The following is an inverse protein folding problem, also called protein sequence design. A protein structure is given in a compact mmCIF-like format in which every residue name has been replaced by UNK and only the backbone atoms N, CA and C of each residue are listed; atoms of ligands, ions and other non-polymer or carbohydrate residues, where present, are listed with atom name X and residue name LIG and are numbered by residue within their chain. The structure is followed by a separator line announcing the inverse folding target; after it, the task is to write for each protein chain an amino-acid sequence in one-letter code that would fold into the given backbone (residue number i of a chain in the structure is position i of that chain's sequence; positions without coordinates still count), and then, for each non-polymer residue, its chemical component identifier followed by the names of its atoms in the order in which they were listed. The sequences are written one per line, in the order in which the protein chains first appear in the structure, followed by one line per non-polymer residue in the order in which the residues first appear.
data_IF_345169295945
#
_entry.id   IF_345169295945
#
_cell.length_a   1.000
_cell.length_b   1.000
_cell.length_c   1.000
_cell.angle_alpha   90.00
_cell.angle_beta   90.00
_cell.angle_gamma   90.00
#
_symmetry.space_group_name_H-M   'P 1'
#
loop_
_entity.id
_entity.type
_entity.pdbx_description
1 polymer ?
#
# COMPACT_ATOMS: atom_id res chain seq x y z
N UNK A 1 19.71 -10.16 17.42
CA UNK A 1 18.99 -10.26 18.26
C UNK A 1 18.66 -9.96 19.36
N UNK A 2 17.44 -9.48 19.88
CA UNK A 2 16.55 -8.57 20.48
C UNK A 2 17.27 -9.29 22.13
N UNK A 3 16.68 -8.91 23.54
CA UNK A 3 16.87 -9.47 24.26
C UNK A 3 15.08 -10.11 24.30
N UNK A 4 15.29 -11.49 25.30
CA UNK A 4 13.73 -12.18 25.70
C UNK A 4 12.75 -11.46 25.85
N UNK A 5 12.83 -10.71 26.71
CA UNK A 5 11.65 -9.54 27.16
C UNK A 5 11.40 -8.29 26.19
N UNK A 6 12.11 -8.30 25.33
CA UNK A 6 12.01 -7.27 24.16
C UNK A 6 11.00 -8.39 23.02
N UNK A 7 11.44 -9.20 22.77
CA UNK A 7 10.83 -10.18 22.06
C UNK A 7 8.67 -10.20 22.05
N UNK A 8 9.12 -10.69 23.75
CA UNK A 8 7.81 -10.92 24.29
C UNK A 8 6.52 -10.04 24.53
N UNK A 9 7.11 -8.40 24.75
CA UNK A 9 6.74 -7.13 25.03
C UNK A 9 6.42 -6.84 23.56
N UNK A 10 6.92 -6.84 22.20
CA UNK A 10 6.92 -6.23 21.09
C UNK A 10 5.74 -7.23 20.32
N UNK A 11 5.98 -8.59 20.82
CA UNK A 11 4.76 -9.71 20.36
C UNK A 11 3.64 -9.40 21.32
N UNK A 12 3.40 -9.12 22.02
CA UNK A 12 2.34 -8.65 22.57
C UNK A 12 1.34 -7.66 21.89
N UNK A 13 2.46 -6.36 21.63
CA UNK A 13 2.02 -5.25 21.08
C UNK A 13 1.47 -5.35 19.57
N UNK A 14 2.59 -6.59 19.06
CA UNK A 14 1.92 -7.18 17.87
C UNK A 14 0.90 -7.74 17.51
N UNK A 15 0.13 -8.42 18.54
CA UNK A 15 -1.04 -9.06 18.74
C UNK A 15 -2.41 -8.51 18.91
N UNK A 16 -1.88 -7.27 19.73
CA UNK A 16 -3.27 -6.51 20.27
C UNK A 16 -2.95 -5.44 19.26
N UNK A 17 -2.44 -4.92 17.67
CA UNK A 17 -2.42 -4.17 16.62
C UNK A 17 -3.30 -5.46 15.76
N UNK A 18 -2.83 -6.39 15.40
CA UNK A 18 -3.98 -7.35 14.90
C UNK A 18 -5.11 -7.25 15.10
N UNK A 19 -5.52 -7.42 16.26
CA UNK A 19 -6.73 -7.16 16.66
C UNK A 19 -7.68 -5.90 16.55
N UNK A 20 -6.49 -4.76 16.21
CA UNK A 20 -7.41 -3.08 16.06
C UNK A 20 -7.46 -2.45 17.41
N UNK A 21 -6.49 -3.29 18.33
CA UNK A 21 -6.51 -2.63 20.16
C UNK A 21 -5.30 -1.70 19.67
N UNK A 22 -5.18 -0.10 19.13
CA UNK A 22 -4.08 0.18 18.12
C UNK A 22 -3.50 1.24 19.35
N UNK A 23 -4.00 1.61 20.49
CA UNK A 23 -3.97 2.49 21.44
C UNK A 23 -3.25 1.40 22.80
N UNK A 24 -3.61 0.25 22.82
CA UNK A 24 -2.95 -0.53 24.12
C UNK A 24 -1.49 -1.70 22.78
N UNK A 25 -1.63 -1.35 21.94
CA UNK A 25 -0.44 -1.79 21.24
C UNK A 25 0.78 -0.61 21.24
N UNK A 26 0.31 0.30 21.05
CA UNK A 26 1.28 1.98 21.17
C UNK A 26 1.56 1.76 22.77
N UNK A 27 1.15 1.51 23.63
CA UNK A 27 1.68 1.15 25.53
C UNK A 27 2.96 0.35 25.31
N UNK A 28 2.32 -0.54 24.59
CA UNK A 28 3.64 -2.05 24.85
C UNK A 28 5.03 -1.52 23.87
N UNK A 29 4.74 -0.89 22.62
CA UNK A 29 5.83 -0.09 21.92
C UNK A 29 6.84 0.54 22.46
N UNK A 30 5.77 2.02 23.19
CA UNK A 30 6.25 2.62 24.21
C UNK A 30 7.46 2.49 25.56
N UNK A 31 6.66 0.58 25.78
CA UNK A 31 7.72 0.06 27.15
C UNK A 31 9.25 -0.09 27.02
N UNK A 32 9.12 -0.33 25.21
CA UNK A 32 10.54 -0.80 24.27
C UNK A 32 11.02 -0.05 24.12
N UNK A 33 10.81 1.58 23.42
CA UNK A 33 11.10 2.47 23.81
C UNK A 33 11.84 3.30 24.66
N UNK A 34 10.71 3.28 26.00
CA UNK A 34 11.81 3.77 26.90
C UNK A 34 12.90 3.06 27.55
N UNK A 35 13.43 1.74 27.84
CA UNK A 35 14.56 1.66 27.29
C UNK A 35 15.29 1.09 26.37
N UNK A 36 15.04 1.57 25.22
CA UNK A 36 15.80 1.63 23.95
C UNK A 36 14.94 2.68 22.93
N UNK A 37 15.20 4.25 22.78
CA UNK A 37 14.31 4.83 22.05
C UNK A 37 14.40 4.38 20.69
N UNK A 38 15.55 3.77 20.02
CA UNK A 38 16.09 3.90 18.83
C UNK A 38 15.12 2.89 18.32
N UNK A 39 14.99 1.79 19.16
CA UNK A 39 14.26 0.45 18.33
C UNK A 39 13.71 0.55 17.19
N UNK A 40 13.87 -0.13 16.10
CA UNK A 40 13.82 -0.01 14.88
C UNK A 40 12.02 -0.51 14.22
N UNK A 41 12.22 -1.90 14.84
CA UNK A 41 10.82 -2.42 14.94
C UNK A 41 9.71 -1.85 15.91
N UNK A 42 9.81 -1.05 16.99
CA UNK A 42 9.32 -0.64 17.87
C UNK A 42 8.57 0.90 17.05
N UNK A 43 9.66 1.17 16.86
CA UNK A 43 9.56 2.54 16.57
C UNK A 43 8.48 2.70 14.85
N UNK A 44 9.00 1.82 14.02
CA UNK A 44 7.81 1.45 12.74
C UNK A 44 6.49 0.74 13.36
N UNK A 45 6.10 0.18 13.84
CA UNK A 45 5.22 -0.52 14.52
C UNK A 45 4.35 0.42 15.06
N UNK A 46 4.87 1.22 15.77
CA UNK A 46 3.96 2.79 16.46
C UNK A 46 4.11 3.61 15.49
N UNK A 47 4.71 4.22 14.83
CA UNK A 47 4.21 4.45 13.42
C UNK A 47 2.87 4.20 13.03
N UNK A 48 2.93 3.23 12.26
CA UNK A 48 1.69 2.19 11.71
C UNK A 48 0.37 2.56 12.57
N UNK A 49 0.91 1.83 14.00
CA UNK A 49 -0.81 2.29 14.94
C UNK A 49 -0.82 3.88 15.16
N UNK A 50 -0.38 4.55 15.08
CA UNK A 50 -0.34 6.46 14.86
C UNK A 50 -1.29 6.32 13.50
N UNK A 51 -1.10 5.76 12.51
CA UNK A 51 -1.11 6.09 11.10
C UNK A 51 -2.67 5.12 11.24
N UNK A 52 -3.07 4.03 11.60
CA UNK A 52 -4.18 3.85 11.90
C UNK A 52 -4.98 4.50 12.48
N UNK A 53 -4.72 5.07 13.61
CA UNK A 53 -5.18 5.96 14.39
C UNK A 53 -5.29 7.42 13.88
N UNK A 54 -5.05 8.02 12.50
CA UNK A 54 -5.16 9.01 11.86
C UNK A 54 -4.41 10.29 12.57
N UNK A 55 -3.44 9.69 13.47
CA UNK A 55 -2.03 10.34 13.92
C UNK A 55 -1.23 10.83 12.94
N UNK A 56 -0.95 10.96 12.04
CA UNK A 56 -0.32 10.99 10.85
C UNK A 56 1.13 12.18 11.83
N UNK A 57 1.00 12.98 11.88
CA UNK A 57 2.42 13.85 12.79
C UNK A 57 3.33 12.79 13.51
N UNK A 58 2.47 12.26 14.64
CA UNK A 58 3.33 11.56 15.52
C UNK A 58 3.73 10.28 14.96
N UNK A 59 3.03 9.57 13.71
CA UNK A 59 3.59 8.38 12.79
C UNK A 59 5.05 9.03 12.04
N UNK A 60 4.81 10.32 11.72
CA UNK A 60 5.94 10.40 10.53
C UNK A 60 7.19 10.87 11.47
N UNK A 61 6.80 11.12 13.03
CA UNK A 61 8.25 11.80 13.76
C UNK A 61 8.61 10.04 14.29
N UNK A 62 7.77 9.02 14.50
CA UNK A 62 8.38 7.77 14.81
C UNK A 62 9.00 7.32 13.38
N UNK A 63 8.53 7.50 12.11
CA UNK A 63 9.35 7.26 11.01
C UNK A 63 10.73 7.93 11.03
N UNK A 64 10.92 8.86 11.20
CA UNK A 64 11.50 9.95 10.70
C UNK A 64 12.49 9.13 11.51
N UNK A 65 12.61 9.29 13.19
CA UNK A 65 13.60 8.35 13.96
C UNK A 65 14.17 7.34 13.20
N UNK A 66 13.00 6.05 13.13
CA UNK A 66 13.33 5.10 12.60
C UNK A 66 14.49 5.06 11.56
N UNK A 67 14.32 5.90 10.65
CA UNK A 67 15.31 6.05 9.07
C UNK A 67 16.22 6.72 9.19
N UNK A 68 16.24 7.85 10.53
CA UNK A 68 18.11 8.24 11.26
C UNK A 68 19.02 7.35 11.26
N UNK A 69 18.80 6.14 11.55
CA UNK A 69 19.53 4.76 12.17
C UNK A 69 19.51 4.10 11.00
N UNK A 70 18.58 3.94 10.06
CA UNK A 70 18.17 3.01 9.12
C UNK A 70 18.03 3.79 7.65
N UNK A 71 18.30 4.14 7.35
CA UNK A 71 18.18 5.47 5.93
C UNK A 71 17.01 4.71 5.01
N UNK A 72 17.61 3.19 4.67
CA UNK A 72 16.95 2.43 3.48
C UNK A 72 16.40 1.08 4.18
N UNK A 73 15.70 1.35 5.09
CA UNK A 73 15.07 0.45 6.09
C UNK A 73 13.59 0.15 4.63
N UNK A 74 13.45 -1.03 4.07
CA UNK A 74 12.30 -0.60 3.08
C UNK A 74 10.69 -0.70 4.13
N UNK A 75 10.78 -1.65 4.99
CA UNK A 75 9.78 -2.08 5.77
C UNK A 75 9.22 -0.50 6.33
N UNK A 76 9.84 0.35 6.64
CA UNK A 76 9.32 2.00 7.49
C UNK A 76 9.44 2.77 6.55
N UNK A 77 10.21 3.04 5.07
CA UNK A 77 9.83 3.91 4.10
C UNK A 77 8.74 2.90 3.27
N UNK A 78 8.40 2.08 3.23
CA UNK A 78 6.99 1.31 2.81
C UNK A 78 5.69 2.26 3.76
N UNK A 79 5.70 1.84 4.72
CA UNK A 79 4.73 2.35 6.00
C UNK A 79 4.48 3.85 5.85
N UNK A 80 5.78 4.27 5.73
CA UNK A 80 5.96 6.31 5.46
C UNK A 80 5.50 6.70 4.52
N UNK A 81 5.22 5.68 3.19
CA UNK A 81 4.51 5.94 1.53
C UNK A 81 3.12 5.93 2.14
N UNK A 82 2.64 4.74 2.85
CA UNK A 82 1.50 4.56 3.12
C UNK A 82 0.97 5.52 3.97
N UNK A 83 0.81 5.98 4.99
CA UNK A 83 0.78 7.12 6.04
C UNK A 83 0.74 8.19 4.94
N UNK A 84 1.58 8.71 3.94
CA UNK A 84 1.43 9.86 3.35
C UNK A 84 0.10 9.94 2.07
N UNK A 85 -0.24 8.44 1.49
CA UNK A 85 -0.86 8.29 1.09
C UNK A 85 -2.48 8.95 1.70
N UNK A 86 -2.50 8.16 2.67
CA UNK A 86 -3.97 8.18 3.65
C UNK A 86 -3.95 9.92 4.08
N UNK A 87 -2.97 10.62 3.91
CA UNK A 87 -2.83 12.21 4.48
C UNK A 87 -3.47 12.49 3.30
N UNK A 88 -3.77 12.02 1.86
CA UNK A 88 -3.22 12.92 0.63
C UNK A 88 -2.10 13.79 0.23
N UNK A 89 -0.78 12.90 0.74
CA UNK A 89 0.49 14.18 0.30
C UNK A 89 1.37 12.91 -0.64
N UNK A 90 0.43 13.01 -1.31
CA UNK A 90 1.11 12.31 -2.83
C UNK A 90 2.27 12.53 -3.36
N UNK A 91 2.67 13.61 -3.43
CA UNK A 91 3.89 14.17 -4.15
C UNK A 91 5.40 13.46 -2.66
N UNK A 92 4.93 13.96 -1.69
CA UNK A 92 5.88 13.52 -0.26
C UNK A 92 5.65 11.67 -0.50
N UNK A 93 4.92 11.25 -0.39
CA UNK A 93 4.99 9.44 -0.96
C UNK A 93 5.25 9.19 -2.40
N UNK A 94 5.54 10.01 -3.43
CA UNK A 94 5.68 9.89 -4.92
C UNK A 94 6.94 9.84 -4.56
N UNK A 95 7.91 10.88 -4.13
CA UNK A 95 9.22 10.73 -4.14
C UNK A 95 9.95 9.94 -3.11
N UNK A 96 9.47 9.13 -2.02
CA UNK A 96 10.17 8.18 -1.77
C UNK A 96 9.98 7.00 -2.52
N UNK A 97 8.76 6.74 -3.28
CA UNK A 97 8.92 5.34 -3.70
C UNK A 97 10.06 5.75 -4.88
N UNK A 98 10.19 6.97 -5.07
CA UNK A 98 11.15 7.23 -6.63
C UNK A 98 12.57 7.35 -6.02
N UNK A 99 13.02 7.10 -4.43
CA UNK A 99 13.86 7.18 -3.99
C UNK A 99 14.34 5.45 -4.08
N UNK A 100 13.28 4.63 -3.91
CA UNK A 100 13.41 3.16 -3.42
C UNK A 100 13.67 2.39 -5.02
N UNK A 101 12.98 2.98 -5.82
CA UNK A 101 12.56 2.38 -7.25
C UNK A 101 14.01 2.66 -7.89
N UNK A 102 15.31 4.09 -7.61
CA UNK A 102 16.21 4.35 -8.41
C UNK A 102 17.27 3.34 -7.87
N UNK A 103 17.07 2.77 -6.64
CA UNK A 103 17.97 1.65 -6.34
C UNK A 103 17.90 0.33 -6.76
N UNK A 104 16.24 0.01 -6.72
CA UNK A 104 15.98 -1.04 -7.03
C UNK A 104 14.83 -0.94 -8.23
N UNK A 105 14.93 -0.66 -9.27
CA UNK A 105 13.54 -0.68 -10.23
C UNK A 105 12.84 -1.46 -10.42
N UNK A 106 12.35 -2.62 -9.90
CA UNK A 106 12.04 -3.99 -10.03
C UNK A 106 11.16 -4.10 -8.10
N UNK A 107 11.26 -3.36 -7.19
CA UNK A 107 10.84 -3.63 -5.91
C UNK A 107 9.26 -3.32 -6.26
N UNK A 108 8.60 -4.21 -6.45
CA UNK A 108 7.54 -4.55 -6.44
C UNK A 108 6.16 -4.02 -5.79
N UNK A 109 6.77 -3.85 -4.30
CA UNK A 109 5.92 -3.37 -3.57
C UNK A 109 6.05 -1.55 -3.77
N UNK A 110 7.25 -1.09 -3.83
CA UNK A 110 7.32 0.29 -4.01
C UNK A 110 6.40 0.49 -5.48
N UNK A 111 6.37 -0.12 -6.64
CA UNK A 111 6.03 0.20 -7.71
C UNK A 111 4.42 -0.24 -7.32
N UNK A 112 3.82 -1.02 -6.84
CA UNK A 112 2.32 -1.11 -6.39
C UNK A 112 2.02 0.28 -5.50
N UNK A 113 2.80 0.80 -4.96
CA UNK A 113 2.62 2.31 -4.21
C UNK A 113 2.50 3.01 -4.98
N UNK A 114 3.40 3.28 -6.01
CA UNK A 114 3.82 4.48 -6.86
C UNK A 114 2.48 4.40 -7.76
N UNK A 115 1.91 3.20 -8.94
CA UNK A 115 0.81 2.98 -9.41
C UNK A 115 -0.44 3.55 -8.56
N UNK A 116 -0.42 3.41 -7.31
CA UNK A 116 -1.87 3.91 -6.62
C UNK A 116 -1.91 5.09 -6.47
N UNK A 117 -0.50 6.16 -6.12
CA UNK A 117 0.02 7.27 -6.21
C UNK A 117 -0.19 8.38 -7.25
N UNK A 118 -0.04 7.43 -8.19
CA UNK A 118 -0.37 8.49 -9.68
C UNK A 118 -1.63 7.90 -10.41
N UNK A 119 -2.68 6.87 -9.68
CA UNK A 119 -4.04 6.73 -10.41
C UNK A 119 -4.56 7.78 -9.58
N UNK A 120 -4.50 8.32 -8.09
CA UNK A 120 -4.93 8.91 -7.10
C UNK A 120 -4.55 10.62 -8.05
N UNK A 121 -3.16 10.58 -8.05
CA UNK A 121 -3.25 11.85 -9.50
C UNK A 121 -4.23 12.28 -10.75
N UNK A 122 -4.57 11.39 -10.80
CA UNK A 122 -5.29 11.29 -12.22
C UNK A 122 -4.17 10.62 -13.55
N UNK A 123 -3.25 10.37 -13.34
CA UNK A 123 -1.58 10.28 -13.66
C UNK A 123 -1.47 8.39 -14.63
N UNK A 124 -2.60 8.23 -15.27
CA UNK A 124 -3.28 7.00 -15.74
C UNK A 124 -1.92 6.26 -16.32
N UNK A 125 -1.63 7.15 -17.49
CA UNK A 125 -0.28 6.42 -17.94
C UNK A 125 0.80 5.71 -17.41
N UNK A 126 1.76 6.79 -16.37
CA UNK A 126 2.24 6.45 -15.86
C UNK A 126 2.01 5.54 -14.93
N UNK A 127 0.79 5.77 -14.13
CA UNK A 127 0.27 4.59 -13.17
C UNK A 127 0.24 3.05 -14.00
N UNK A 128 -0.08 2.76 -15.32
CA UNK A 128 -0.06 1.98 -16.02
C UNK A 128 1.15 1.19 -16.44
N UNK A 129 2.40 2.24 -16.76
CA UNK A 129 3.52 1.66 -16.45
C UNK A 129 4.33 1.03 -15.64
N UNK A 130 3.97 1.59 -13.88
CA UNK A 130 4.12 0.39 -12.89
C UNK A 130 3.38 -0.71 -12.74
N UNK A 131 2.27 -1.15 -13.34
CA UNK A 131 1.55 -2.20 -13.94
C UNK A 131 2.30 -2.98 -14.06
N UNK A 132 2.70 -2.29 -15.92
CA UNK A 132 3.10 -3.51 -16.88
C UNK A 132 4.79 -4.01 -16.10
N UNK A 133 5.88 -3.02 -15.79
CA UNK A 133 6.95 -3.17 -15.27
C UNK A 133 6.50 -4.89 -14.24
N UNK A 134 5.31 -4.80 -13.09
CA UNK A 134 4.86 -5.88 -12.42
C UNK A 134 4.61 -6.95 -12.80
N UNK A 135 3.83 -6.56 -14.39
CA UNK A 135 3.06 -8.11 -14.96
C UNK A 135 4.13 -9.00 -15.58
N UNK A 136 5.49 -7.98 -15.82
CA UNK A 136 6.29 -8.85 -16.58
C UNK A 136 6.48 -9.92 -15.59
N UNK A 137 6.80 -9.90 -14.32
CA UNK A 137 6.94 -11.09 -13.30
C UNK A 137 6.43 -11.86 -12.92
N UNK A 138 5.04 -10.89 -12.65
CA UNK A 138 3.75 -11.28 -12.43
C UNK A 138 2.39 -11.44 -12.96
N UNK A 139 2.37 -11.75 -14.06
CA UNK A 139 1.22 -11.98 -15.55
C UNK A 139 -0.35 -11.87 -14.57
N UNK A 140 0.11 -13.39 -14.01
CA UNK A 140 -1.53 -13.33 -13.31
C UNK A 140 -1.76 -12.84 -11.65
N UNK A 141 -1.37 -11.70 -12.11
CA UNK A 141 -1.18 -10.67 -10.26
C UNK A 141 -2.97 -10.11 -10.61
N UNK A 142 -3.92 -10.78 -10.04
CA UNK A 142 -5.05 -10.11 -9.34
C UNK A 142 -5.35 -8.77 -9.69
N UNK A 143 -4.59 -8.41 -8.80
CA UNK A 143 -4.78 -7.34 -8.30
C UNK A 143 -4.31 -6.34 -8.93
N UNK A 144 -3.10 -6.32 -9.28
CA UNK A 144 -2.37 -5.48 -10.88
C UNK A 144 -3.43 -5.12 -12.18
N UNK A 145 -3.88 -6.73 -12.37
CA UNK A 145 -4.36 -6.49 -13.72
C UNK A 145 -5.52 -5.68 -13.11
N UNK A 146 -6.54 -5.92 -12.19
CA UNK A 146 -7.45 -5.30 -11.92
C UNK A 146 -7.06 -3.43 -11.85
N UNK A 147 -6.11 -3.31 -11.07
CA UNK A 147 -6.00 -1.94 -11.07
C UNK A 147 -5.72 -1.21 -12.66
N UNK A 148 -4.54 -1.84 -13.24
CA UNK A 148 -4.65 -1.88 -14.89
C UNK A 148 -5.79 -1.24 -15.15
N UNK A 149 -6.38 -2.29 -15.27
CA UNK A 149 -8.19 -2.38 -16.20
C UNK A 149 -9.19 -1.05 -15.33
N UNK A 150 -9.08 -0.74 -14.15
CA UNK A 150 -9.14 0.48 -13.59
C UNK A 150 -8.43 1.89 -14.31
N UNK A 151 -7.32 1.92 -14.40
CA UNK A 151 -6.99 2.76 -15.48
C UNK A 151 -7.43 3.35 -16.71
N UNK A 152 -6.87 2.01 -17.54
CA UNK A 152 -7.45 2.19 -18.57
C UNK A 152 -9.10 2.55 -18.65
N UNK A 153 -10.07 2.11 -18.01
CA UNK A 153 -11.36 2.44 -18.13
C UNK A 153 -11.39 3.84 -17.76
N UNK A 154 -10.78 4.47 -16.87
CA UNK A 154 -10.38 6.15 -16.80
C UNK A 154 -10.04 6.34 -18.17
N UNK A 155 -9.29 5.98 -18.76
CA UNK A 155 -8.49 6.44 -20.04
C UNK A 155 -9.62 6.21 -21.11
N UNK A 156 -10.51 5.81 -20.85
CA UNK A 156 -11.69 5.32 -22.15
C UNK A 156 -11.13 4.35 -22.71
N UNK A 157 -10.34 3.78 -22.56
CA UNK A 157 -9.59 2.32 -23.23
C UNK A 157 -10.76 1.35 -22.96
N UNK A 158 -11.72 1.25 -23.36
CA UNK A 158 -13.15 0.45 -23.18
C UNK A 158 -12.51 -1.19 -23.07
N UNK A 159 -12.43 -1.65 -24.69
CA UNK A 159 -12.08 -2.63 -24.75
C UNK A 159 -10.64 -3.83 -24.23
N UNK A 160 -9.72 -3.12 -23.92
CA UNK A 160 -8.73 -3.37 -23.35
C UNK A 160 -8.68 -3.37 -21.65
N UNK A 161 -9.57 -2.03 -20.99
CA UNK A 161 -9.87 -2.17 -19.80
C UNK A 161 -11.00 -3.76 -18.91
N UNK A 162 -12.34 -3.71 -20.04
CA UNK A 162 -12.60 -5.09 -20.08
C UNK A 162 -12.22 -6.67 -19.90
N UNK A 163 -11.00 -6.67 -20.68
CA UNK A 163 -10.02 -7.57 -21.25
C UNK A 163 -9.30 -8.03 -20.09
N UNK A 164 -8.69 -6.85 -19.37
CA UNK A 164 -7.83 -7.22 -18.18
C UNK A 164 -8.81 -6.89 -16.90
N UNK A 165 -9.88 -7.06 -17.33
CA UNK A 165 -10.71 -7.04 -15.88
C UNK A 165 -11.37 -8.74 -15.65
N UNK A 166 -11.73 -9.03 -17.27
CA UNK A 166 -12.16 -10.38 -17.56
C UNK A 166 -10.83 -11.33 -16.84
N UNK A 167 -9.51 -11.26 -16.85
CA UNK A 167 -8.48 -12.02 -16.52
C UNK A 167 -8.07 -11.50 -14.89
N UNK A 168 -8.36 -10.24 -14.43
CA UNK A 168 -8.42 -10.37 -13.24
C UNK A 168 -9.60 -11.32 -12.20
N UNK A 169 -10.97 -11.30 -13.08
CA UNK A 169 -11.82 -12.28 -12.29
C UNK A 169 -11.32 -13.51 -12.30
N UNK A 170 -10.67 -14.21 -13.55
CA UNK A 170 -10.06 -15.66 -13.71
C UNK A 170 -9.07 -15.49 -12.08
N UNK A 171 -8.41 -14.58 -11.74
CA UNK A 171 -7.87 -15.09 -10.25
C UNK A 171 -8.63 -15.24 -9.25
N UNK A 172 -10.10 -14.45 -9.42
CA UNK A 172 -10.61 -14.76 -7.75
C UNK A 172 -12.12 -14.07 -8.09
N UNK A 173 -13.19 -14.64 -7.18
CA UNK A 173 -14.17 -14.01 -7.67
C UNK A 173 -14.74 -12.38 -6.84
N UNK A 174 -13.75 -12.40 -5.89
CA UNK A 174 -13.30 -11.17 -5.05
C UNK A 174 -13.47 -9.68 -6.14
N UNK A 175 -13.13 -9.57 -7.63
CA UNK A 175 -13.19 -8.98 -8.09
C UNK A 175 -13.84 -8.56 -9.16
N UNK A 176 -14.71 -9.29 -9.48
CA UNK A 176 -16.23 -9.06 -9.20
C UNK A 176 -17.06 -8.00 -8.23
N UNK A 177 -16.75 -8.52 -7.22
CA UNK A 177 -17.16 -7.95 -5.90
C UNK A 177 -16.62 -6.33 -5.90
N UNK A 178 -15.30 -6.43 -6.21
CA UNK A 178 -14.48 -5.00 -6.26
C UNK A 178 -15.04 -4.28 -7.97
N UNK A 179 -15.36 -4.99 -9.05
CA UNK A 179 -15.35 -3.91 -10.16
C UNK A 179 -16.88 -3.49 -10.00
N UNK A 180 -18.19 -4.21 -9.20
CA UNK A 180 -19.20 -3.81 -8.99
C UNK A 180 -19.55 -2.36 -7.69
N UNK A 181 -18.19 -1.99 -7.31
CA UNK A 181 -18.01 -1.07 -6.52
C UNK A 181 -17.58 0.25 -6.64
N UNK A 182 -16.44 0.23 -7.72
CA UNK A 182 -15.05 0.71 -8.27
C UNK A 182 -16.17 1.75 -9.06
N UNK A 183 -15.46 2.88 -8.72
CA UNK A 183 -15.52 3.96 -9.49
C UNK A 183 -15.49 4.38 -10.63
N UNK A 184 -13.92 3.53 -10.66
CA UNK A 184 -13.51 3.37 -12.08
C UNK A 184 -14.28 2.93 -13.11
N UNK A 185 -15.51 2.15 -13.49
CA UNK A 185 -16.38 1.65 -13.83
C UNK A 185 -17.55 2.15 -13.92
N UNK A 186 -18.00 3.03 -12.99
CA UNK A 186 -19.23 3.66 -13.64
C UNK A 186 -19.72 3.78 -14.64
N UNK A 187 -19.27 4.71 -15.56
CA UNK A 187 -19.65 4.59 -16.37
C UNK A 187 -20.10 3.98 -17.54
N UNK A 188 -19.50 2.35 -17.18
CA UNK A 188 -19.77 1.08 -17.71
C UNK A 188 -20.94 -0.10 -17.23
N UNK A 189 -21.56 0.77 -16.04
CA UNK A 189 -22.67 -0.31 -15.12
C UNK A 189 -23.91 -0.86 -16.59
N UNK A 190 -24.08 -0.01 -17.09
CA UNK A 190 -24.96 -0.01 -18.70
C UNK A 190 -24.19 -0.96 -19.85
N UNK A 191 -22.65 -1.36 -19.87
CA UNK A 191 -22.34 -1.50 -20.47
C UNK A 191 -22.52 -3.66 -20.91
N UNK A 192 -23.07 -4.04 -21.43
CA UNK A 192 -23.51 -5.54 -21.88
C UNK A 192 -22.10 -6.47 -21.43
N UNK A 193 -21.17 -6.13 -21.92
CA UNK A 193 -19.35 -6.60 -21.73
C UNK A 193 -19.42 -6.72 -19.92
N UNK A 194 -19.82 -5.65 -19.77
CA UNK A 194 -19.45 -5.66 -18.19
C UNK A 194 -20.22 -6.35 -17.31
N UNK A 195 -21.41 -5.78 -17.35
CA UNK A 195 -22.31 -6.59 -16.77
C UNK A 195 -22.67 -7.97 -17.05
N UNK A 196 -22.09 -8.77 -17.80
CA UNK A 196 -21.97 -9.70 -17.98
C UNK A 196 -20.83 -10.59 -17.05
N UNK A 197 -19.78 -9.71 -16.95
CA UNK A 197 -18.34 -10.23 -16.78
C UNK A 197 -18.75 -10.46 -15.37
N UNK A 198 -19.52 -9.00 -14.56
CA UNK A 198 -19.52 -8.80 -13.22
C UNK A 198 -20.86 -9.74 -12.71
N UNK A 199 -21.56 -10.42 -13.58
CA UNK A 199 -22.86 -11.19 -13.24
C UNK A 199 -22.99 -12.19 -11.97
#
# INVERSE_FOLDING_TARGET
MDDPKTNSILDEGNRLFLKGKYNEAISYYDKILDENPKHLSSLNNKGYALSKLKDYENAMKCYDLALENHPDDLSVLVNKISSFRKQGNFSQALSICDKILGSNPKYNIALYHKERILFSMNKYDESISCCDIILNDYPENGDVLFDKSCNLAMLSKIDDSLSLLEKSISQGKQYKIKAKKSKSFEKLFDNPKFQKLVS
#
